data_IF_451492045251
#
_entry.id   IF_451492045251
#
_cell.length_a   1.000
_cell.length_b   1.000
_cell.length_c   1.000
_cell.angle_alpha   90.00
_cell.angle_beta   90.00
_cell.angle_gamma   90.00
#
_symmetry.space_group_name_H-M   'P 1'
#
loop_
_entity.id
_entity.type
_entity.pdbx_description
1 polymer ?
#
# COMPACT_ATOMS: atom_id res chain seq x y z
N UNK A 1 8.06 -4.86 15.41
CA UNK A 1 7.68 -4.75 14.09
C UNK A 1 8.79 -4.45 13.28
N UNK A 2 9.38 -5.28 12.63
CA UNK A 2 10.74 -4.99 12.22
C UNK A 2 10.93 -4.05 11.02
N UNK A 3 11.47 -3.13 11.31
CA UNK A 3 12.18 -2.00 9.70
C UNK A 3 12.04 -2.64 8.36
N UNK A 4 12.53 -3.78 8.39
CA UNK A 4 12.91 -4.92 7.44
C UNK A 4 11.31 -5.19 6.59
N UNK A 5 10.01 -5.58 7.42
CA UNK A 5 9.05 -5.51 7.03
C UNK A 5 7.85 -4.33 6.11
N UNK A 6 8.12 -3.20 6.76
CA UNK A 6 7.70 -2.15 6.30
C UNK A 6 8.27 -1.56 4.88
N UNK A 7 10.06 -2.26 5.28
CA UNK A 7 10.89 -1.55 4.15
C UNK A 7 10.86 -2.61 2.64
N UNK A 8 10.83 -3.98 3.27
CA UNK A 8 10.31 -4.71 1.75
C UNK A 8 8.62 -3.95 1.20
N UNK A 9 7.79 -3.44 2.04
CA UNK A 9 6.68 -3.18 1.52
C UNK A 9 6.74 -1.99 0.79
N UNK A 10 7.68 -0.88 0.86
CA UNK A 10 8.43 0.45 0.02
C UNK A 10 8.79 -0.02 -0.86
N UNK A 11 9.75 -1.13 -0.41
CA UNK A 11 11.28 -1.75 -1.98
C UNK A 11 10.17 -2.11 -2.94
N UNK A 12 9.39 -3.04 -2.54
CA UNK A 12 8.12 -3.93 -3.31
C UNK A 12 7.56 -3.05 -3.90
N UNK A 13 7.01 -1.83 -3.50
CA UNK A 13 5.96 -0.24 -4.31
C UNK A 13 7.64 -0.01 -5.29
N UNK A 14 8.60 0.30 -5.10
CA UNK A 14 9.59 0.75 -5.70
C UNK A 14 10.03 -0.22 -6.80
N UNK A 15 10.17 -1.33 -7.13
CA UNK A 15 10.28 -2.31 -8.10
C UNK A 15 8.97 -2.44 -9.40
N UNK A 16 7.98 -2.46 -8.85
CA UNK A 16 7.09 -2.34 -9.40
C UNK A 16 6.80 -0.67 -10.65
N UNK A 17 7.73 -0.17 -10.16
CA UNK A 17 7.29 1.36 -10.72
C UNK A 17 8.58 1.17 -12.07
N UNK A 18 9.44 0.58 -11.95
CA UNK A 18 10.67 0.17 -12.68
C UNK A 18 9.88 -0.72 -13.64
N UNK A 19 9.06 -1.64 -13.66
CA UNK A 19 8.83 -2.49 -14.73
C UNK A 19 7.37 -1.60 -15.50
N UNK A 20 6.83 -0.41 -15.18
CA UNK A 20 6.51 0.63 -15.95
C UNK A 20 6.85 1.42 -17.42
N UNK A 21 8.16 0.63 -18.09
CA UNK A 21 8.46 1.60 -18.91
C UNK A 21 7.92 0.88 -20.03
N UNK A 22 7.98 1.99 -21.23
CA UNK A 22 7.29 1.94 -22.43
C UNK A 22 6.09 1.85 -23.23
N UNK A 23 5.48 3.29 -22.85
CA UNK A 23 4.57 3.44 -24.06
C UNK A 23 5.34 3.63 -25.14
N UNK A 24 6.12 3.46 -25.76
CA UNK A 24 6.40 4.05 -26.98
C UNK A 24 5.36 4.18 -28.11
N UNK A 25 5.64 4.88 -29.37
CA UNK A 25 4.32 5.94 -30.22
C UNK A 25 3.81 4.23 -31.15
N UNK A 26 2.69 3.73 -31.05
CA UNK A 26 2.24 3.50 -32.34
C UNK A 26 0.72 3.59 -32.92
N UNK A 27 0.87 4.57 -33.79
CA UNK A 27 -0.21 5.07 -34.30
C UNK A 27 -1.46 4.09 -34.74
N UNK A 28 -2.54 3.72 -34.31
CA UNK A 28 -3.18 2.69 -35.07
C UNK A 28 -4.48 2.61 -33.94
N UNK A 29 -5.73 3.30 -34.38
CA UNK A 29 -6.81 3.24 -34.36
C UNK A 29 -7.36 2.10 -33.77
N UNK A 30 -7.52 1.90 -32.02
CA UNK A 30 -8.20 1.01 -31.10
C UNK A 30 -9.24 1.84 -30.31
N UNK A 31 -10.58 1.55 -30.43
CA UNK A 31 -11.70 1.19 -29.85
C UNK A 31 -11.77 2.07 -28.29
N UNK A 32 -12.21 2.96 -28.13
CA UNK A 32 -12.49 3.86 -26.46
C UNK A 32 -12.95 3.39 -25.43
N UNK A 33 -13.69 2.15 -25.96
CA UNK A 33 -14.66 1.16 -25.01
C UNK A 33 -13.87 0.63 -23.75
N UNK A 34 -12.71 0.15 -23.64
CA UNK A 34 -12.38 -0.74 -22.38
C UNK A 34 -11.02 0.10 -22.37
N UNK A 35 -10.66 0.91 -22.20
CA UNK A 35 -9.71 1.89 -21.15
C UNK A 35 -10.31 1.64 -20.23
N UNK A 36 -10.02 0.50 -19.24
CA UNK A 36 -10.26 1.09 -17.78
C UNK A 36 -9.92 2.00 -17.09
N UNK A 37 -10.72 3.21 -16.80
CA UNK A 37 -10.40 4.47 -16.62
C UNK A 37 -10.11 3.50 -15.00
N UNK A 38 -8.80 3.20 -14.10
CA UNK A 38 -8.75 2.98 -13.02
C UNK A 38 -9.07 4.05 -12.20
N UNK A 39 -10.19 4.01 -11.51
CA UNK A 39 -10.82 4.76 -10.85
C UNK A 39 -9.84 4.96 -9.28
N UNK A 40 -9.06 5.99 -9.48
CA UNK A 40 -8.16 5.76 -7.84
C UNK A 40 -8.75 5.54 -6.70
N UNK A 41 -7.72 4.67 -5.84
CA UNK A 41 -8.53 4.40 -4.83
C UNK A 41 -8.29 5.25 -3.57
N UNK A 42 -9.20 5.82 -3.41
CA UNK A 42 -9.13 7.03 -2.12
C UNK A 42 -9.17 6.18 -0.95
N UNK A 43 -8.92 7.04 0.51
CA UNK A 43 -9.06 6.52 1.74
C UNK A 43 -10.19 5.86 2.12
N UNK A 44 -11.33 6.49 1.75
CA UNK A 44 -12.48 5.94 2.10
C UNK A 44 -13.24 4.56 1.08
N UNK A 45 -12.44 4.16 0.26
CA UNK A 45 -12.46 3.12 -0.50
C UNK A 45 -11.89 1.90 0.79
N UNK A 46 -10.48 2.81 1.07
CA UNK A 46 -9.56 1.69 1.92
C UNK A 46 -10.25 1.21 3.24
N UNK A 47 -10.98 2.53 3.35
CA UNK A 47 -11.79 2.52 5.38
C UNK A 47 -13.08 1.06 4.73
N UNK A 48 -13.58 1.68 3.68
CA UNK A 48 -15.07 0.33 3.58
C UNK A 48 -14.73 -0.90 3.56
N UNK A 49 -13.37 -1.34 3.66
CA UNK A 49 -12.96 -2.89 3.71
C UNK A 49 -12.24 -3.23 5.31
N UNK A 50 -13.04 -2.73 5.88
CA UNK A 50 -12.40 -2.20 7.52
C UNK A 50 -11.02 -2.97 7.46
N UNK A 51 -10.12 -2.26 7.38
CA UNK A 51 -8.68 -2.32 7.74
C UNK A 51 -8.31 -3.11 8.63
N UNK A 52 -7.82 -4.04 8.96
CA UNK A 52 -7.03 -4.51 10.12
C UNK A 52 -5.86 -3.64 11.04
N UNK A 53 -6.47 -3.68 12.23
CA UNK A 53 -5.97 -2.92 12.89
C UNK A 53 -4.33 -3.46 13.40
N UNK A 54 -3.51 -2.89 13.91
CA UNK A 54 -2.06 -4.05 14.63
C UNK A 54 -1.53 -2.12 15.49
N UNK A 55 -1.21 -2.93 16.53
CA UNK A 55 -0.85 -3.07 17.84
C UNK A 55 0.52 -3.35 18.41
N UNK A 56 0.99 -4.43 17.79
CA UNK A 56 2.07 -5.14 17.60
C UNK A 56 2.58 -6.11 18.91
N UNK A 57 1.40 -6.30 19.49
CA UNK A 57 1.19 -7.46 20.23
C UNK A 57 0.75 -8.54 20.04
N UNK A 58 0.23 -8.32 18.97
CA UNK A 58 0.02 -9.60 18.76
C UNK A 58 0.95 -10.86 17.88
N UNK A 59 2.15 -10.38 17.67
CA UNK A 59 3.35 -11.08 17.42
C UNK A 59 3.13 -10.83 15.57
N UNK A 60 4.25 -12.08 15.72
CA UNK A 60 4.72 -12.19 14.28
C UNK A 60 3.14 -13.03 13.34
N UNK A 61 2.40 -13.63 14.16
CA UNK A 61 0.90 -14.17 13.40
C UNK A 61 0.02 -12.88 12.68
N UNK A 62 -0.33 -12.10 13.86
CA UNK A 62 -0.77 -10.73 13.50
C UNK A 62 -0.09 -10.13 13.07
N UNK A 63 0.86 -9.70 12.48
CA UNK A 63 2.19 -8.90 11.51
C UNK A 63 1.51 -9.55 10.41
N UNK A 64 1.78 -10.62 10.49
CA UNK A 64 1.51 -11.79 8.89
C UNK A 64 0.00 -11.51 8.08
N UNK A 65 -1.01 -11.43 9.27
CA UNK A 65 -2.53 -11.32 8.91
C UNK A 65 -2.79 -9.89 8.59
N UNK A 66 -2.00 -9.08 9.24
CA UNK A 66 -2.33 -7.75 9.06
C UNK A 66 -1.80 -7.05 7.53
N UNK A 67 -0.56 -7.56 7.50
CA UNK A 67 -0.27 -7.43 5.58
C UNK A 67 -0.71 -7.88 4.92
N UNK A 68 -1.03 -9.37 4.77
CA UNK A 68 -2.11 -10.21 4.04
C UNK A 68 -3.11 -9.14 3.95
N UNK A 69 -3.91 -8.37 4.43
CA UNK A 69 -5.18 -8.07 4.57
C UNK A 69 -4.80 -6.60 3.93
N UNK A 70 -3.90 -6.21 4.06
CA UNK A 70 -3.38 -4.57 3.34
C UNK A 70 -3.29 -4.85 1.78
N UNK A 71 -1.90 -5.84 1.65
CA UNK A 71 -1.96 -6.30 0.35
C UNK A 71 -3.47 -6.53 -0.61
N UNK A 72 -4.55 -7.18 0.01
CA UNK A 72 -5.46 -8.18 -0.47
C UNK A 72 -6.81 -6.71 -0.96
N UNK A 73 -6.58 -5.85 0.42
CA UNK A 73 -7.63 -4.31 -0.03
C UNK A 73 -7.07 -3.26 -1.13
N UNK A 74 -5.47 -3.33 -1.28
CA UNK A 74 -4.63 -2.15 -2.12
C UNK A 74 -4.88 -3.01 -3.46
N UNK A 75 -4.89 -4.41 -3.53
CA UNK A 75 -4.97 -5.11 -4.69
C UNK A 75 -6.49 -4.75 -5.74
N UNK A 76 -7.31 -4.83 -4.58
CA UNK A 76 -8.77 -4.64 -4.90
C UNK A 76 -9.25 -3.62 -5.71
N UNK A 77 -8.64 -2.33 -4.87
CA UNK A 77 -9.30 -1.13 -5.00
C UNK A 77 -8.16 -0.62 -5.96
N UNK A 78 -7.16 -1.32 -6.21
CA UNK A 78 -6.39 -0.97 -7.15
C UNK A 78 -5.25 0.62 -6.73
N UNK A 79 -5.00 0.59 -5.30
CA UNK A 79 -4.38 1.21 -4.76
C UNK A 79 -2.78 1.82 -5.40
N UNK A 80 -2.79 2.89 -5.46
CA UNK A 80 -1.62 3.50 -6.02
C UNK A 80 -0.50 3.46 -4.83
N UNK A 81 1.04 2.65 -5.36
CA UNK A 81 1.42 2.84 -4.28
C UNK A 81 1.61 3.96 -2.87
N UNK A 82 2.05 5.33 -3.89
CA UNK A 82 2.31 6.24 -2.66
C UNK A 82 1.03 6.62 -1.86
N UNK A 83 -0.21 5.66 -1.93
CA UNK A 83 -1.20 5.90 -1.26
C UNK A 83 -1.31 4.96 -0.02
N UNK A 84 -0.44 3.32 -0.12
CA UNK A 84 -0.59 2.19 -0.21
C UNK A 84 0.09 2.14 1.90
N UNK A 85 1.38 2.81 1.95
CA UNK A 85 1.89 3.07 2.88
C UNK A 85 1.45 4.51 3.80
N UNK A 86 0.59 5.18 2.89
CA UNK A 86 -0.36 6.23 4.02
C UNK A 86 -1.46 5.79 4.02
N UNK A 87 -2.51 4.87 3.58
CA UNK A 87 -3.07 3.96 4.39
C UNK A 87 -3.04 3.08 5.38
N UNK A 88 -2.21 2.75 5.10
CA UNK A 88 -1.71 1.16 6.12
C UNK A 88 -1.04 2.06 7.36
N UNK A 89 -0.81 2.98 7.39
CA UNK A 89 0.03 3.77 8.94
C UNK A 89 -1.27 4.46 9.69
N UNK A 90 -2.39 4.35 8.85
CA UNK A 90 -3.89 4.92 9.64
C UNK A 90 -3.75 3.90 10.37
N UNK A 91 -3.75 2.61 10.36
CA UNK A 91 -4.14 1.23 11.41
C UNK A 91 -3.59 0.95 12.11
N UNK A 92 -2.01 1.53 12.69
CA UNK A 92 -0.83 1.34 13.49
C UNK A 92 -1.75 2.18 14.70
N UNK A 93 -1.30 1.03 15.87
CA UNK A 93 -2.24 1.58 17.16
C UNK A 93 -0.81 1.53 18.26
N UNK A 94 -1.07 2.21 19.35
CA UNK A 94 -0.48 2.17 20.59
C UNK A 94 1.28 1.78 20.01
N UNK A 95 2.22 1.25 20.17
CA UNK A 95 3.35 0.79 20.42
C UNK A 95 3.75 0.93 19.09
N UNK A 96 3.09 0.52 18.40
CA UNK A 96 3.79 0.17 16.64
C UNK A 96 3.33 1.85 16.48
N UNK A 97 2.21 2.49 16.54
CA UNK A 97 2.49 3.79 16.02
C UNK A 97 3.97 5.17 16.84
N UNK A 98 3.59 4.55 18.19
CA UNK A 98 4.50 5.22 18.62
C UNK A 98 6.14 4.87 18.02
N UNK A 99 6.27 4.00 17.56
CA UNK A 99 7.67 3.00 16.77
C UNK A 99 7.97 4.00 15.29
N UNK A 100 6.62 4.31 14.69
CA UNK A 100 6.06 4.65 13.36
C UNK A 100 6.71 6.09 13.37
N UNK A 101 6.06 6.62 14.35
CA UNK A 101 6.24 8.00 14.62
C UNK A 101 7.83 8.48 14.94
N UNK A 102 8.46 8.12 15.71
CA UNK A 102 9.76 8.12 15.44
C UNK A 102 10.29 7.49 14.86
N UNK A 103 10.19 6.72 13.84
CA UNK A 103 11.17 6.88 12.55
C UNK A 103 11.67 7.99 11.52
N UNK A 104 9.87 8.61 11.55
CA UNK A 104 9.71 9.46 10.91
C UNK A 104 10.56 10.91 10.96
N UNK A 105 10.75 11.12 12.08
CA UNK A 105 11.39 12.17 12.86
C UNK A 105 12.94 11.93 12.51
N UNK A 106 13.12 10.80 13.03
CA UNK A 106 15.14 10.59 12.38
C UNK A 106 15.11 10.48 11.05
N UNK A 107 13.99 10.17 10.33
CA UNK A 107 14.75 10.55 9.12
C UNK A 107 14.61 11.77 7.75
N UNK A 108 13.31 12.59 9.04
CA UNK A 108 13.64 13.98 7.96
C UNK A 108 14.73 15.34 8.68
#
# INVERSE_FOLDING_TARGET
>A
MTLEAMQTMIDQALLRNSSGGDASHSSHAENPRNMHIVRPCHYADFMKCHPLNFKGTEGIVGLTRWIEKMESVFNINGCAVENQVKFATCTLLDATLTWWNSQIRTLG
#
